data_IF_742710463763
#
_entry.id   IF_742710463763
#
_cell.length_a   1.000
_cell.length_b   1.000
_cell.length_c   1.000
_cell.angle_alpha   90.00
_cell.angle_beta   90.00
_cell.angle_gamma   90.00
#
_symmetry.space_group_name_H-M   'P 1'
#
loop_
_entity.id
_entity.type
_entity.pdbx_description
1 polymer ?
#
# COMPACT_ATOMS: atom_id res chain seq x y z
N UNK A 1 36.92 41.96 44.21
CA UNK A 1 35.63 41.61 43.85
C UNK A 1 35.55 41.20 42.14
N UNK A 2 36.51 41.55 41.29
CA UNK A 2 36.02 40.71 39.94
C UNK A 2 35.92 39.50 39.52
N UNK A 3 36.38 38.58 40.26
CA UNK A 3 36.25 37.45 39.51
C UNK A 3 35.01 36.79 39.48
N UNK A 4 33.68 37.10 40.44
CA UNK A 4 32.63 36.36 40.26
C UNK A 4 31.62 37.08 39.53
N UNK A 5 32.13 37.92 38.53
CA UNK A 5 31.35 38.20 37.30
C UNK A 5 31.54 37.69 36.03
N UNK A 6 32.41 37.55 35.75
CA UNK A 6 33.13 36.64 34.73
C UNK A 6 32.51 35.37 34.87
N UNK A 7 32.89 34.68 35.88
CA UNK A 7 31.80 33.01 35.92
C UNK A 7 30.49 33.11 36.07
N UNK A 8 29.96 34.15 36.48
CA UNK A 8 28.59 34.27 36.05
C UNK A 8 27.89 34.48 33.99
N UNK A 9 28.94 35.30 33.67
CA UNK A 9 28.92 35.49 32.40
C UNK A 9 29.04 34.26 31.02
N UNK A 10 29.78 33.25 31.76
CA UNK A 10 30.17 32.48 31.03
C UNK A 10 29.11 30.83 31.33
N UNK A 11 28.49 31.23 32.69
CA UNK A 11 27.69 30.19 32.70
C UNK A 11 26.37 30.33 32.43
N UNK A 12 25.71 31.72 32.08
CA UNK A 12 24.94 32.36 31.62
C UNK A 12 25.13 32.17 29.78
N UNK A 13 26.40 32.28 28.86
CA UNK A 13 26.51 31.61 27.85
C UNK A 13 25.96 30.30 28.17
N UNK A 14 26.48 29.02 28.42
CA UNK A 14 26.69 28.08 28.50
C UNK A 14 25.13 27.50 28.86
N UNK A 15 23.79 28.14 29.39
CA UNK A 15 22.87 28.15 29.71
C UNK A 15 21.83 28.11 28.59
N UNK A 16 22.74 29.68 27.82
CA UNK A 16 21.66 30.23 26.21
C UNK A 16 22.18 29.12 25.50
N UNK A 17 23.70 28.38 25.02
CA UNK A 17 23.84 27.41 24.26
C UNK A 17 23.27 26.43 24.75
N UNK A 18 23.32 25.83 25.86
CA UNK A 18 22.19 24.33 26.34
C UNK A 18 20.74 25.02 25.90
N UNK A 19 20.22 25.34 26.12
CA UNK A 19 18.15 25.77 25.88
C UNK A 19 18.43 26.52 24.25
N UNK A 20 19.09 26.43 23.53
CA UNK A 20 19.78 26.88 21.86
C UNK A 20 19.43 25.17 21.40
N UNK A 21 20.69 24.59 21.77
CA UNK A 21 20.63 23.49 21.55
C UNK A 21 19.34 22.56 21.86
N UNK A 22 18.78 21.83 23.10
CA UNK A 22 17.24 21.37 23.76
C UNK A 22 16.17 22.22 22.59
N UNK A 23 16.44 23.27 22.33
CA UNK A 23 15.34 24.03 21.37
C UNK A 23 15.25 23.24 20.19
N UNK A 24 16.60 23.42 19.47
CA UNK A 24 16.98 22.76 18.25
C UNK A 24 16.33 21.15 18.31
N UNK A 25 16.69 20.48 19.44
CA UNK A 25 16.43 19.14 19.60
C UNK A 25 14.70 18.79 19.23
N UNK A 26 13.97 19.44 20.58
CA UNK A 26 12.75 19.71 20.07
C UNK A 26 12.06 20.17 18.51
N UNK A 27 12.63 20.62 17.70
CA UNK A 27 12.41 21.04 16.63
C UNK A 27 12.53 19.68 15.70
N UNK A 28 14.03 19.32 15.81
CA UNK A 28 13.83 17.55 15.22
C UNK A 28 12.59 16.93 15.29
N UNK A 29 12.51 16.79 16.50
CA UNK A 29 11.72 15.75 16.88
C UNK A 29 10.52 16.19 16.32
N UNK A 30 9.69 17.38 16.44
CA UNK A 30 8.75 17.88 16.13
C UNK A 30 8.58 17.75 14.80
N UNK A 31 9.14 18.00 13.63
CA UNK A 31 9.42 17.30 12.86
C UNK A 31 9.58 16.40 11.73
N UNK A 32 10.19 15.49 12.89
CA UNK A 32 10.41 13.76 12.42
C UNK A 32 9.34 13.11 12.92
N UNK A 33 8.29 13.33 14.04
CA UNK A 33 7.68 13.10 14.70
C UNK A 33 5.77 13.94 14.64
N UNK A 34 5.77 15.14 13.77
CA UNK A 34 4.61 15.45 13.60
C UNK A 34 3.56 15.54 12.97
N UNK A 35 2.44 15.38 12.91
CA UNK A 35 1.34 14.93 12.15
C UNK A 35 1.25 15.20 10.54
N UNK A 36 2.29 16.08 10.13
CA UNK A 36 3.11 15.97 9.05
C UNK A 36 4.61 15.87 8.44
N UNK A 37 5.19 14.85 9.87
CA UNK A 37 6.36 14.59 9.61
C UNK A 37 6.64 13.79 8.36
N UNK A 38 8.50 13.55 7.84
CA UNK A 38 8.88 13.21 6.56
C UNK A 38 8.77 11.93 6.66
N UNK A 39 8.01 11.21 7.85
CA UNK A 39 8.16 9.64 8.10
C UNK A 39 6.81 9.86 7.92
N UNK A 40 5.68 10.44 7.86
CA UNK A 40 3.86 10.06 7.55
C UNK A 40 3.59 10.56 6.25
N UNK A 41 4.75 11.43 5.79
CA UNK A 41 5.26 12.07 4.22
C UNK A 41 4.98 10.48 3.24
N UNK A 42 6.42 10.09 3.49
CA UNK A 42 6.88 8.99 2.85
C UNK A 42 5.79 8.12 3.12
N UNK A 43 5.66 7.51 3.84
CA UNK A 43 4.25 6.30 4.13
C UNK A 43 3.05 6.89 3.31
N UNK A 44 2.42 8.10 3.26
CA UNK A 44 1.46 8.09 2.74
C UNK A 44 1.97 7.97 0.85
N UNK A 45 3.22 8.97 0.73
CA UNK A 45 3.86 8.29 -0.86
C UNK A 45 3.91 7.13 -1.16
N UNK A 46 4.11 6.10 -0.22
CA UNK A 46 4.42 4.45 -0.47
C UNK A 46 3.25 4.10 -0.70
N UNK A 47 1.78 4.36 0.20
CA UNK A 47 0.38 3.48 0.35
C UNK A 47 -0.32 4.59 -0.90
N UNK A 48 -0.24 5.40 -1.81
CA UNK A 48 -0.56 6.29 -2.71
C UNK A 48 -0.02 5.58 -3.68
N UNK A 49 0.91 5.09 -3.70
CA UNK A 49 1.53 4.33 -5.10
C UNK A 49 0.78 3.09 -5.13
N UNK A 50 0.90 1.96 -4.05
CA UNK A 50 0.39 0.94 -3.85
C UNK A 50 -1.37 0.75 -4.47
N UNK A 51 -1.99 1.93 -3.61
CA UNK A 51 -3.28 2.11 -4.30
C UNK A 51 -3.37 2.16 -5.56
N UNK A 52 -2.47 2.97 -6.01
CA UNK A 52 -2.23 3.35 -7.70
C UNK A 52 -2.55 1.97 -8.94
N UNK A 53 -1.24 1.33 -8.18
CA UNK A 53 -0.95 -0.42 -8.76
C UNK A 53 -2.14 -0.93 -8.47
N UNK A 54 -3.00 -0.94 -7.28
CA UNK A 54 -3.99 -2.06 -7.27
C UNK A 54 -5.01 -1.36 -8.16
N UNK A 55 -5.52 -0.11 -8.36
CA UNK A 55 -6.66 0.62 -8.93
C UNK A 55 -6.05 -0.31 -10.93
N UNK A 56 -4.89 -0.02 -10.82
CA UNK A 56 -4.71 -0.97 -12.06
C UNK A 56 -5.01 -2.09 -12.51
N UNK A 57 -4.45 -3.25 -11.63
CA UNK A 57 -4.56 -4.85 -11.69
C UNK A 57 -6.14 -4.38 -11.46
N UNK A 58 -7.17 -3.95 -10.79
CA UNK A 58 -8.55 -3.79 -10.77
C UNK A 58 -8.89 -3.92 -12.09
N UNK A 59 -8.62 -2.64 -12.85
CA UNK A 59 -8.84 -2.06 -14.22
C UNK A 59 -8.85 -3.35 -15.76
N UNK A 60 -7.63 -4.13 -14.87
CA UNK A 60 -7.08 -4.92 -16.11
C UNK A 60 -8.10 -6.23 -15.36
N UNK A 61 -8.11 -6.48 -14.93
CA UNK A 61 -8.90 -7.77 -14.30
C UNK A 61 -10.25 -7.53 -14.43
N UNK A 62 -11.35 -6.13 -14.41
CA UNK A 62 -12.41 -5.86 -14.81
C UNK A 62 -12.37 -6.26 -16.21
N UNK A 63 -12.00 -5.36 -17.08
CA UNK A 63 -11.74 -5.67 -18.43
C UNK A 63 -11.64 -7.23 -19.14
N UNK A 64 -10.92 -8.47 -18.40
CA UNK A 64 -10.91 -9.44 -18.70
C UNK A 64 -12.35 -9.91 -18.09
N UNK A 65 -12.92 -9.55 -16.96
CA UNK A 65 -14.00 -10.34 -16.90
C UNK A 65 -15.50 -10.08 -18.07
N UNK A 66 -15.11 -8.55 -18.32
CA UNK A 66 -16.16 -8.43 -18.98
C UNK A 66 -16.06 -8.67 -20.31
N UNK A 67 -14.77 -9.18 -20.82
CA UNK A 67 -14.75 -10.24 -22.25
C UNK A 67 -15.19 -11.67 -21.86
N UNK A 68 -14.61 -12.05 -20.84
CA UNK A 68 -15.53 -13.26 -20.22
C UNK A 68 -16.97 -12.99 -20.67
N UNK A 69 -17.22 -12.27 -20.34
CA UNK A 69 -18.88 -12.27 -19.94
C UNK A 69 -19.80 -12.30 -20.82
N UNK A 70 -19.21 -11.13 -21.78
CA UNK A 70 -19.18 -11.03 -23.50
C UNK A 70 -19.49 -12.29 -24.07
N UNK A 71 -17.59 -13.01 -24.47
CA UNK A 71 -17.98 -14.60 -24.81
C UNK A 71 -19.14 -15.35 -24.00
N UNK A 72 -19.44 -15.29 -22.99
CA UNK A 72 -20.24 -16.39 -22.22
C UNK A 72 -21.53 -15.85 -22.68
N UNK A 73 -22.19 -14.81 -23.27
CA UNK A 73 -23.24 -14.08 -23.41
C UNK A 73 -24.03 -14.43 -25.05
N UNK A 74 -22.95 -14.13 -25.81
CA UNK A 74 -22.57 -14.57 -27.10
C UNK A 74 -22.73 -15.86 -27.52
N UNK A 75 -21.89 -16.61 -27.17
CA UNK A 75 -21.29 -18.26 -27.66
C UNK A 75 -22.25 -19.29 -26.56
N UNK A 76 -22.97 -19.50 -27.26
CA UNK A 76 -23.67 -20.46 -26.42
C UNK A 76 -22.25 -21.86 -26.31
N UNK A 77 -21.86 -22.23 -27.04
CA UNK A 77 -20.75 -23.20 -26.98
C UNK A 77 -19.55 -22.91 -25.54
N UNK A 78 -19.24 -21.91 -25.30
CA UNK A 78 -18.37 -21.15 -24.79
C UNK A 78 -19.41 -20.96 -23.24
N UNK A 79 -21.01 -21.17 -23.49
CA UNK A 79 -21.33 -21.30 -22.12
C UNK A 79 -21.21 -23.09 -21.70
N UNK A 80 -20.80 -23.71 -22.71
CA UNK A 80 -21.66 -25.34 -22.48
C UNK A 80 -19.92 -25.60 -21.81
N UNK A 81 -19.73 -25.29 -22.89
CA UNK A 81 -17.36 -25.56 -22.09
C UNK A 81 -17.47 -25.45 -20.45
N UNK A 82 -17.67 -24.04 -20.46
CA UNK A 82 -17.56 -24.18 -19.07
C UNK A 82 -18.66 -24.36 -17.72
N UNK A 83 -19.83 -25.48 -18.53
CA UNK A 83 -20.86 -25.92 -17.56
C UNK A 83 -19.74 -27.57 -17.88
N UNK A 84 -19.69 -28.12 -18.84
CA UNK A 84 -18.70 -28.86 -18.96
C UNK A 84 -17.05 -29.05 -17.61
N UNK A 85 -16.29 -28.19 -17.82
CA UNK A 85 -15.55 -27.98 -17.09
C UNK A 85 -15.42 -28.17 -15.81
N UNK A 86 -16.41 -26.92 -15.22
CA UNK A 86 -16.75 -26.44 -13.99
C UNK A 86 -17.51 -27.24 -13.59
N UNK A 87 -18.88 -27.61 -14.15
CA UNK A 87 -19.71 -28.17 -13.88
C UNK A 87 -20.37 -29.92 -13.70
N UNK A 88 -19.15 -29.77 -14.40
CA UNK A 88 -19.36 -31.55 -15.07
C UNK A 88 -20.73 -31.99 -15.47
N UNK A 89 -21.81 -30.99 -15.97
CA UNK A 89 -22.95 -31.20 -16.69
C UNK A 89 -22.54 -31.58 -17.80
N UNK A 90 -23.65 -32.82 -18.18
CA UNK A 90 -23.39 -33.47 -19.79
C UNK A 90 -25.08 -33.60 -19.82
N UNK A 91 -24.95 -33.64 -21.35
CA UNK A 91 -26.69 -33.97 -21.73
C UNK A 91 -27.42 -35.48 -21.29
N UNK A 92 -28.15 -35.04 -21.20
CA UNK A 92 -29.21 -36.69 -21.01
C UNK A 92 -28.68 -37.78 -22.18
N UNK A 93 -28.01 -37.49 -23.14
CA UNK A 93 -28.00 -38.29 -24.48
C UNK A 93 -25.97 -38.84 -24.42
N UNK A 94 -25.34 -38.31 -23.38
CA UNK A 94 -24.07 -37.84 -23.61
C UNK A 94 -23.51 -39.04 -22.73
N UNK A 95 -22.44 -39.32 -23.04
CA UNK A 95 -21.57 -40.50 -21.69
C UNK A 95 -19.78 -40.00 -21.65
N UNK A 96 -20.16 -39.60 -20.39
CA UNK A 96 -18.79 -38.97 -19.25
C UNK A 96 -17.63 -39.87 -19.94
N UNK A 97 -16.97 -40.31 -20.37
CA UNK A 97 -15.13 -40.98 -19.81
C UNK A 97 -14.47 -40.07 -19.48
N UNK A 98 -14.10 -41.05 -18.44
CA UNK A 98 -12.66 -40.04 -17.50
C UNK A 98 -11.68 -41.04 -17.48
N UNK A 99 -10.47 -40.71 -17.78
CA UNK A 99 -8.87 -41.49 -17.97
C UNK A 99 -8.56 -41.14 -16.82
N UNK A 100 -8.28 -42.45 -15.89
CA UNK A 100 -7.78 -42.66 -15.12
C UNK A 100 -6.05 -42.38 -14.92
N UNK A 101 -5.12 -41.37 -14.84
CA UNK A 101 -4.07 -41.41 -14.93
C UNK A 101 -3.15 -42.19 -13.99
N UNK A 102 -2.31 -43.58 -14.62
CA UNK A 102 -1.69 -44.80 -13.45
C UNK A 102 -0.65 -43.90 -12.92
#
# INVERSE_FOLDING_TARGET
MRKKEKDNISFRRKLLIAGLGFFFLVLLLASFFGKKGLIEIYRAQKEHKTLLQEIDRFEIEKKRLEKEILELKQNPKAVEKKAREKLWLVKPDEIVIIKKEK
#
